data_IF_195130150621
#
_entry.id   IF_195130150621
#
_cell.length_a   1.000
_cell.length_b   1.000
_cell.length_c   1.000
_cell.angle_alpha   90.00
_cell.angle_beta   90.00
_cell.angle_gamma   90.00
#
_symmetry.space_group_name_H-M   'P 1'
#
loop_
_entity.id
_entity.type
_entity.pdbx_description
1 polymer ?
#
# COMPACT_ATOMS: atom_id res chain seq x y z
N UNK A 1 16.24 -5.84 3.13
CA UNK A 1 15.03 -5.63 1.99
C UNK A 1 15.67 -5.63 0.60
N UNK A 2 15.11 -6.60 0.06
CA UNK A 2 15.19 -6.56 -1.24
C UNK A 2 14.80 -6.15 -2.37
N UNK A 3 13.85 -5.23 -1.63
CA UNK A 3 13.61 -3.92 -2.28
C UNK A 3 13.41 -2.85 -2.15
N UNK A 4 13.85 -1.92 -2.66
CA UNK A 4 13.75 -0.47 -2.37
C UNK A 4 12.40 -0.12 -1.99
N UNK A 5 11.91 0.91 -1.23
CA UNK A 5 10.65 1.60 -0.54
C UNK A 5 10.83 2.44 -1.87
N UNK A 6 9.38 2.20 -2.54
CA UNK A 6 9.02 3.21 -3.91
C UNK A 6 8.57 4.58 -3.60
N UNK A 7 9.58 6.05 -4.01
CA UNK A 7 9.45 7.09 -4.25
C UNK A 7 8.61 7.90 -4.92
N UNK A 8 8.02 6.95 -5.96
CA UNK A 8 6.97 7.63 -7.11
C UNK A 8 6.05 6.61 -7.43
N UNK A 9 4.59 7.29 -8.21
CA UNK A 9 4.10 6.07 -8.59
C UNK A 9 4.56 5.16 -9.75
N UNK A 10 5.11 5.95 -10.81
CA UNK A 10 5.84 4.93 -11.80
C UNK A 10 6.84 3.63 -11.40
N UNK A 11 7.64 3.63 -10.32
CA UNK A 11 8.44 3.08 -9.04
C UNK A 11 7.29 1.90 -8.94
N UNK A 12 5.78 2.25 -8.59
CA UNK A 12 5.06 1.09 -7.67
C UNK A 12 4.61 0.57 -9.04
N UNK A 13 3.75 0.86 -10.08
CA UNK A 13 3.51 0.29 -11.61
C UNK A 13 4.54 -0.55 -11.96
N UNK A 14 6.14 -0.15 -12.19
CA UNK A 14 6.86 -1.12 -12.53
C UNK A 14 6.54 -2.07 -11.65
N UNK A 15 6.81 -2.35 -10.69
CA UNK A 15 6.52 -3.86 -9.33
C UNK A 15 5.23 -4.64 -10.29
N UNK A 16 4.77 -4.53 -10.99
CA UNK A 16 3.00 -5.74 -11.48
C UNK A 16 4.26 -5.75 -12.39
N UNK A 17 5.44 -5.77 -12.73
CA UNK A 17 5.88 -6.70 -13.69
C UNK A 17 6.96 -7.79 -13.03
N UNK A 18 6.99 -7.78 -12.07
CA UNK A 18 7.81 -9.01 -10.98
C UNK A 18 7.21 -10.08 -10.59
N UNK A 19 7.42 -11.10 -10.37
CA UNK A 19 6.59 -12.06 -9.72
C UNK A 19 6.74 -11.62 -8.29
N UNK A 20 5.33 -11.85 -7.96
CA UNK A 20 4.54 -11.09 -6.59
C UNK A 20 4.81 -12.23 -5.35
N UNK A 21 6.16 -11.60 -4.50
CA UNK A 21 6.28 -12.31 -2.89
C UNK A 21 6.04 -11.33 -2.20
N UNK A 22 6.00 -11.55 -0.46
CA UNK A 22 5.21 -10.98 0.13
C UNK A 22 5.89 -9.90 0.63
N UNK A 23 7.07 -9.83 -0.04
CA UNK A 23 8.06 -8.53 0.13
C UNK A 23 7.97 -7.76 -0.36
N UNK A 24 7.95 -7.84 -1.71
CA UNK A 24 7.15 -7.03 -3.07
C UNK A 24 5.93 -6.60 -2.65
N UNK A 25 4.97 -7.07 -2.02
CA UNK A 25 3.85 -6.41 -1.54
C UNK A 25 3.88 -5.43 0.21
N UNK A 26 4.80 -5.65 0.72
CA UNK A 26 5.26 -4.98 1.46
C UNK A 26 5.80 -4.17 1.19
N UNK A 27 6.42 -3.30 -0.05
CA UNK A 27 7.56 -2.40 -0.83
C UNK A 27 6.24 -1.72 -1.14
N UNK A 28 5.39 -2.54 -1.98
CA UNK A 28 4.20 -1.59 -2.59
C UNK A 28 3.36 -0.99 -1.63
N UNK A 29 3.37 -1.56 -0.69
CA UNK A 29 2.24 -0.69 0.19
C UNK A 29 3.01 0.63 1.04
N UNK A 30 4.38 0.26 1.23
CA UNK A 30 5.32 1.50 2.49
C UNK A 30 5.04 2.49 0.92
N UNK A 31 5.34 2.02 -0.76
CA UNK A 31 5.64 3.27 -1.51
C UNK A 31 3.97 3.98 -1.66
N UNK A 32 3.11 3.49 -1.69
CA UNK A 32 1.73 4.32 -2.14
C UNK A 32 1.23 4.79 -0.52
N UNK A 33 2.12 4.72 0.95
CA UNK A 33 1.85 4.99 2.09
C UNK A 33 2.40 6.44 1.87
N UNK A 34 3.76 5.96 1.74
CA UNK A 34 4.74 7.28 1.81
C UNK A 34 4.50 8.53 0.32
N UNK A 35 4.06 7.90 -0.88
CA UNK A 35 3.47 8.81 -1.83
C UNK A 35 2.26 9.79 -1.38
N UNK A 36 0.85 9.27 -0.83
CA UNK A 36 -0.26 9.69 -0.49
C UNK A 36 0.37 10.72 0.34
N UNK A 37 0.98 10.24 1.42
CA UNK A 37 0.96 11.00 2.85
C UNK A 37 2.30 12.66 2.08
N UNK A 38 3.21 12.25 1.15
CA UNK A 38 3.49 13.42 0.57
C UNK A 38 2.48 14.08 -0.09
N UNK A 39 1.54 13.71 -0.61
CA UNK A 39 0.15 14.60 -0.97
C UNK A 39 -0.65 15.28 0.05
N UNK A 40 -0.47 15.23 1.11
CA UNK A 40 -1.06 15.77 2.72
C UNK A 40 -2.53 14.80 2.99
N UNK A 41 -2.85 13.74 2.34
CA UNK A 41 -3.61 12.65 2.46
C UNK A 41 -3.56 11.67 3.75
N UNK A 42 -4.61 11.81 4.60
CA UNK A 42 -4.92 11.32 5.55
C UNK A 42 -4.91 10.00 5.33
N UNK A 43 -4.44 9.00 6.57
CA UNK A 43 -4.76 7.39 6.61
C UNK A 43 -5.80 6.84 6.62
N UNK A 44 -6.69 7.69 6.98
CA UNK A 44 -7.90 7.60 6.79
C UNK A 44 -9.09 7.70 5.50
N UNK A 45 -8.14 8.57 4.81
CA UNK A 45 -8.72 9.01 3.03
C UNK A 45 -8.09 7.96 2.54
N UNK A 46 -6.84 7.63 3.11
CA UNK A 46 -6.06 6.29 2.02
C UNK A 46 -6.43 4.99 2.54
N UNK A 47 -7.20 5.02 3.60
CA UNK A 47 -7.98 3.24 3.83
C UNK A 47 -9.27 3.55 3.32
N UNK A 48 -10.04 4.20 3.27
CA UNK A 48 -11.33 4.59 2.58
C UNK A 48 -11.19 4.64 0.96
N UNK A 49 -10.63 4.80 0.21
CA UNK A 49 -9.78 4.75 -1.22
C UNK A 49 -9.53 3.28 -1.41
N UNK A 50 -8.77 2.64 -1.09
CA UNK A 50 -8.04 1.27 -0.34
C UNK A 50 -9.06 0.08 -0.45
N UNK A 51 -10.19 0.69 0.49
CA UNK A 51 -11.69 -0.06 0.55
C UNK A 51 -12.87 0.17 -0.35
N UNK A 52 -12.68 1.54 -1.16
CA UNK A 52 -13.35 1.40 -2.13
C UNK A 52 -13.67 0.72 -3.47
N UNK A 53 -12.18 0.64 -3.61
CA UNK A 53 -12.15 -0.67 -5.34
C UNK A 53 -12.79 -1.70 -4.52
N UNK A 54 -13.95 -1.60 -4.59
CA UNK A 54 -14.69 -2.52 -4.10
C UNK A 54 -15.28 -4.03 -5.19
N UNK A 55 -14.80 -4.93 -4.88
CA UNK A 55 -15.01 -6.31 -6.03
C UNK A 55 -13.79 -7.66 -5.15
N UNK A 56 -13.08 -7.53 -5.02
CA UNK A 56 -11.87 -8.23 -4.95
C UNK A 56 -11.39 -8.71 -4.32
N UNK A 57 -12.32 -8.22 -2.78
CA UNK A 57 -11.49 -8.53 -1.47
C UNK A 57 -12.79 -8.77 -0.82
N UNK A 58 -12.50 -9.81 0.08
CA UNK A 58 -13.58 -10.09 1.02
C UNK A 58 -13.61 -9.44 2.62
N UNK A 59 -14.27 -9.44 3.97
CA UNK A 59 -14.56 -8.91 4.66
C UNK A 59 -13.39 -8.82 5.82
N UNK A 60 -12.80 -10.24 5.46
CA UNK A 60 -11.67 -10.60 6.58
C UNK A 60 -10.43 -10.26 5.25
N UNK A 61 -10.08 -9.88 4.49
CA UNK A 61 -9.13 -9.62 3.75
C UNK A 61 -9.21 -8.13 3.97
N UNK A 62 -10.32 -7.40 3.93
CA UNK A 62 -10.60 -6.20 3.68
C UNK A 62 -9.75 -5.78 5.73
N UNK A 63 -9.92 -6.21 6.81
CA UNK A 63 -9.85 -5.97 8.07
C UNK A 63 -8.41 -5.79 7.78
N UNK A 64 -7.32 -7.26 7.05
CA UNK A 64 -6.34 -7.26 7.36
C UNK A 64 -5.59 -6.21 6.44
N UNK A 65 -5.94 -5.72 5.39
CA UNK A 65 -5.09 -4.66 4.84
C UNK A 65 -5.27 -3.76 5.50
N UNK A 66 -6.44 -3.15 6.20
CA UNK A 66 -6.57 -1.79 6.84
C UNK A 66 -5.53 -2.01 8.18
N UNK A 67 -5.31 -2.79 8.85
CA UNK A 67 -4.54 -3.27 9.37
C UNK A 67 -3.01 -2.81 9.55
N UNK A 68 -2.79 -3.54 7.94
CA UNK A 68 -1.29 -3.99 7.38
C UNK A 68 -1.57 -1.89 6.87
N UNK A 69 -2.03 -1.39 6.54
CA UNK A 69 -2.19 -0.14 5.95
C UNK A 69 -1.91 0.82 7.36
N UNK A 70 -2.76 0.58 7.98
CA UNK A 70 -2.31 1.52 9.91
C UNK A 70 -0.45 1.13 10.39
N UNK A 71 -0.55 -0.21 10.39
CA UNK A 71 0.93 -0.68 10.84
C UNK A 71 1.74 0.31 9.86
N UNK A 72 1.72 0.45 8.97
CA UNK A 72 2.61 0.27 8.01
C UNK A 72 2.65 2.28 7.94
N UNK A 73 1.76 2.87 8.01
CA UNK A 73 1.36 4.31 8.06
C UNK A 73 2.85 4.74 9.36
N UNK A 74 2.38 3.74 10.65
CA UNK A 74 2.93 4.19 12.12
C UNK A 74 4.68 4.14 11.68
N UNK A 75 5.25 3.20 10.62
CA UNK A 75 6.28 2.99 10.86
C UNK A 75 7.52 3.96 9.88
N UNK A 76 6.60 4.40 9.14
CA UNK A 76 6.90 5.55 8.05
C UNK A 76 7.30 6.67 8.60
#
# INVERSE_FOLDING_TARGET
MNYPIPDNPQEIFAMKQQPVDEELVAVAIAGVIKFVRSQGQSLEELTNQVLAEDAVLDKQQRRWLSQVVASAWDNI
#
